data_IF_206013871826
#
_entry.id   IF_206013871826
#
_cell.length_a   1.000
_cell.length_b   1.000
_cell.length_c   1.000
_cell.angle_alpha   90.00
_cell.angle_beta   90.00
_cell.angle_gamma   90.00
#
_symmetry.space_group_name_H-M   'P 1'
#
loop_
_entity.id
_entity.type
_entity.pdbx_description
1 polymer ?
#
# COMPACT_ATOMS: atom_id res chain seq x y z
N UNK A 1 -8.17 -3.27 16.67
CA UNK A 1 -7.94 -3.18 15.82
C UNK A 1 -7.00 -1.97 16.29
N UNK A 2 -5.36 -2.44 16.06
CA UNK A 2 -4.72 -1.00 16.33
C UNK A 2 -5.01 0.47 15.82
N UNK A 3 -4.51 1.61 16.92
CA UNK A 3 -4.94 2.68 16.94
C UNK A 3 -4.10 2.63 16.58
N UNK A 4 -3.47 3.35 15.23
CA UNK A 4 -2.20 4.14 14.40
C UNK A 4 -3.25 5.37 14.11
N UNK A 5 -1.82 6.48 14.60
CA UNK A 5 -2.28 8.08 14.26
C UNK A 5 -2.19 8.15 12.96
N UNK A 6 -2.75 8.76 12.51
CA UNK A 6 -2.82 9.26 10.97
C UNK A 6 -1.44 10.13 10.73
N UNK A 7 -1.10 11.03 11.70
CA UNK A 7 0.84 10.94 11.37
C UNK A 7 1.97 9.77 10.84
N UNK A 8 1.19 8.92 12.00
CA UNK A 8 2.35 7.58 11.60
C UNK A 8 2.10 6.79 10.68
N UNK A 9 0.94 6.54 9.86
CA UNK A 9 0.26 5.54 9.17
C UNK A 9 0.41 6.62 7.74
N UNK A 10 0.68 7.77 7.71
CA UNK A 10 0.93 8.79 6.81
C UNK A 10 3.01 8.27 6.48
N UNK A 11 3.71 8.40 7.84
CA UNK A 11 4.98 8.08 7.63
C UNK A 11 5.66 6.90 7.28
N UNK A 12 4.64 5.54 7.61
CA UNK A 12 4.93 4.31 7.44
C UNK A 12 4.69 4.24 5.59
N UNK A 13 3.01 4.74 5.03
CA UNK A 13 3.17 4.48 4.27
C UNK A 13 4.20 5.18 3.13
N UNK A 14 5.03 6.74 3.10
CA UNK A 14 5.90 6.95 2.58
C UNK A 14 6.96 6.83 2.37
N UNK A 15 7.57 6.14 3.81
CA UNK A 15 8.92 5.17 3.55
C UNK A 15 8.56 3.95 3.39
N UNK A 16 7.47 2.90 2.89
CA UNK A 16 7.19 2.04 2.55
C UNK A 16 7.39 2.49 0.64
N UNK A 17 6.76 3.33 0.42
CA UNK A 17 7.00 4.30 -1.30
C UNK A 17 8.34 4.14 -1.44
N UNK A 18 9.17 4.93 -0.49
CA UNK A 18 10.85 5.00 -0.98
C UNK A 18 11.49 3.59 -1.20
N UNK A 19 11.01 2.53 -0.58
CA UNK A 19 12.03 1.31 -0.25
C UNK A 19 11.40 0.28 -1.48
N UNK A 20 10.16 0.57 -1.80
CA UNK A 20 9.63 0.09 -3.09
C UNK A 20 10.46 0.88 -4.17
N UNK A 21 10.70 2.69 -4.40
CA UNK A 21 10.94 3.12 -4.99
C UNK A 21 13.14 2.24 -5.12
N UNK A 22 13.52 2.69 -4.25
CA UNK A 22 14.51 1.73 -4.48
C UNK A 22 14.74 0.42 -4.85
N UNK A 23 13.98 -0.72 -4.49
CA UNK A 23 14.16 -1.57 -4.92
C UNK A 23 13.49 -1.54 -6.64
N UNK A 24 12.78 -0.85 -7.52
CA UNK A 24 12.49 -1.08 -8.49
C UNK A 24 13.67 -0.23 -8.95
N UNK A 25 14.61 0.65 -8.56
CA UNK A 25 15.95 1.41 -8.88
C UNK A 25 16.48 0.26 -9.15
N UNK A 26 16.33 -0.88 -8.23
CA UNK A 26 17.87 -1.88 -8.16
C UNK A 26 18.64 -1.83 -7.11
N UNK A 27 18.18 -1.03 -6.29
CA UNK A 27 19.36 -0.47 -4.92
C UNK A 27 18.59 -1.50 -3.52
N UNK A 28 18.47 -2.49 -3.89
CA UNK A 28 18.44 -3.35 -2.51
C UNK A 28 19.03 -3.06 -1.66
N UNK A 29 20.40 -2.61 -1.16
CA UNK A 29 20.71 -1.86 0.16
C UNK A 29 19.92 -0.77 0.64
N UNK A 30 19.55 -0.22 -0.34
CA UNK A 30 18.77 1.27 0.58
C UNK A 30 17.24 0.83 0.84
N UNK A 31 16.37 -0.11 -0.09
CA UNK A 31 15.53 -0.78 0.25
C UNK A 31 15.15 -1.81 1.24
N UNK A 32 16.38 -2.62 1.68
CA UNK A 32 16.27 -3.72 2.72
C UNK A 32 16.28 -2.38 4.22
N UNK A 33 17.74 -1.16 4.22
CA UNK A 33 17.71 -0.53 5.41
C UNK A 33 16.50 0.44 5.46
N UNK A 34 15.44 0.73 4.45
CA UNK A 34 14.24 1.63 4.37
C UNK A 34 13.58 0.33 5.45
N UNK A 35 13.08 -0.52 5.07
CA UNK A 35 12.27 -1.75 5.83
C UNK A 35 12.92 -2.16 7.23
N UNK A 36 14.00 -2.13 7.25
CA UNK A 36 14.43 -2.18 8.90
C UNK A 36 14.50 -0.91 9.48
N UNK A 37 14.64 0.11 9.64
CA UNK A 37 14.19 1.14 10.22
C UNK A 37 12.65 1.82 10.37
N UNK A 38 11.94 1.41 9.29
CA UNK A 38 9.94 1.16 9.22
C UNK A 38 9.96 0.12 10.58
N UNK A 39 10.78 -1.00 10.60
CA UNK A 39 10.24 -1.73 11.24
C UNK A 39 10.61 -1.96 13.12
N UNK A 40 11.58 -1.33 12.75
CA UNK A 40 12.87 -1.26 14.26
C UNK A 40 11.59 0.31 14.93
N UNK A 41 11.15 1.17 14.15
CA UNK A 41 10.48 2.35 14.51
C UNK A 41 9.04 2.39 14.86
N UNK A 42 8.18 1.54 14.13
CA UNK A 42 6.80 1.48 14.51
C UNK A 42 6.44 -0.41 15.01
N UNK A 43 7.10 -1.16 14.67
CA UNK A 43 6.96 -2.40 15.42
C UNK A 43 6.42 -3.36 13.94
N UNK A 44 6.68 -4.32 13.67
CA UNK A 44 5.91 -5.17 12.86
C UNK A 44 4.37 -5.41 12.90
N UNK A 45 3.64 -5.53 13.67
CA UNK A 45 2.39 -5.17 13.90
C UNK A 45 1.80 -4.40 13.06
N UNK A 46 2.33 -3.03 13.28
CA UNK A 46 1.79 -1.81 12.80
C UNK A 46 2.02 -1.70 11.36
N UNK A 47 3.00 -1.94 11.21
CA UNK A 47 3.23 -2.29 9.70
C UNK A 47 3.02 -2.84 9.15
N UNK A 48 2.16 -4.26 8.97
CA UNK A 48 1.74 -4.91 8.33
C UNK A 48 0.31 -4.37 8.81
N UNK A 49 -0.55 -3.77 9.41
CA UNK A 49 -1.93 -3.32 9.57
C UNK A 49 -2.24 -2.48 8.95
N UNK A 50 -0.92 -1.39 8.36
CA UNK A 50 -0.99 -0.37 7.86
C UNK A 50 -1.20 -0.71 6.41
N UNK A 51 -0.22 -1.65 6.06
CA UNK A 51 -0.33 -2.59 4.80
C UNK A 51 -1.41 -3.38 4.37
N UNK A 52 -1.79 -4.12 4.94
CA UNK A 52 -3.16 -4.62 4.92
C UNK A 52 -4.49 -3.56 4.76
N UNK A 53 -4.35 -2.34 5.69
CA UNK A 53 -5.06 -1.11 4.90
C UNK A 53 -4.91 -0.75 3.45
N UNK A 54 -3.90 -0.38 2.95
CA UNK A 54 -3.37 -0.20 1.93
C UNK A 54 -4.11 -0.89 0.56
N UNK A 55 -3.72 -2.37 1.13
CA UNK A 55 -4.00 -3.11 0.13
C UNK A 55 -5.76 -3.29 0.08
N UNK A 56 -6.53 -3.08 1.08
CA UNK A 56 -8.00 -2.92 1.18
C UNK A 56 -8.62 -1.79 0.24
N UNK A 57 -7.52 -0.63 0.71
CA UNK A 57 -8.16 0.60 0.11
C UNK A 57 -7.67 0.87 -1.86
N UNK A 58 -6.47 0.17 -1.68
CA UNK A 58 -6.61 -0.01 -3.47
C UNK A 58 -7.65 -1.11 -4.32
N UNK A 59 -7.63 -2.43 -3.86
CA UNK A 59 -8.62 -3.28 -3.46
C UNK A 59 -10.45 -2.33 -4.05
N UNK A 60 -10.54 -1.55 -3.00
CA UNK A 60 -11.88 -0.98 -3.53
C UNK A 60 -11.97 -0.17 -4.15
N UNK A 61 -10.83 0.74 -4.75
CA UNK A 61 -10.77 1.66 -6.21
C UNK A 61 -10.84 0.63 -6.86
N UNK A 62 -10.08 -0.39 -6.99
CA UNK A 62 -10.11 -1.07 -8.32
C UNK A 62 -11.51 -1.47 -8.29
N UNK A 63 -12.19 -2.40 -7.40
CA UNK A 63 -13.50 -2.06 -7.86
C UNK A 63 -14.84 -1.30 -8.11
N UNK A 64 -14.45 -0.24 -7.53
CA UNK A 64 -15.09 0.52 -8.04
C UNK A 64 -15.19 1.38 -9.39
N UNK A 65 -13.85 1.33 -9.87
CA UNK A 65 -13.38 1.61 -11.19
C UNK A 65 -14.14 0.30 -12.42
N UNK A 66 -14.25 -0.77 -11.66
CA UNK A 66 -14.48 -1.76 -12.44
C UNK A 66 -16.24 -1.46 -12.29
N UNK A 67 -16.51 -1.77 -11.51
CA UNK A 67 -17.85 -1.09 -11.44
C UNK A 67 -18.31 -0.05 -12.14
N UNK A 68 -18.03 0.79 -12.17
CA UNK A 68 -18.42 2.18 -12.98
C UNK A 68 -17.84 2.16 -14.34
N UNK A 69 -17.51 0.76 -15.12
CA UNK A 69 -16.88 0.76 -16.78
C UNK A 69 -17.32 -0.86 -16.59
N UNK A 70 -17.71 -1.76 -16.14
CA UNK A 70 -18.30 -3.00 -15.65
C UNK A 70 -19.19 -2.87 -16.36
N UNK A 71 -20.40 -2.64 -16.83
CA UNK A 71 -21.66 -2.86 -16.85
C UNK A 71 -21.95 -2.17 -18.59
N UNK A 72 -20.74 -1.10 -18.94
CA UNK A 72 -20.98 -1.02 -20.33
C UNK A 72 -20.42 -1.58 -21.29
N UNK A 73 -19.65 -2.43 -21.45
CA UNK A 73 -19.31 -3.42 -22.13
C UNK A 73 -19.41 -4.90 -22.32
N UNK A 74 -20.39 -4.90 -21.37
CA UNK A 74 -21.13 -6.49 -21.36
C UNK A 74 -22.07 -6.70 -21.96
N UNK A 75 -23.34 -5.14 -22.11
CA UNK A 75 -24.42 -5.44 -23.49
C UNK A 75 -24.04 -4.17 -25.22
N UNK A 76 -23.23 -5.26 -25.37
CA UNK A 76 -22.98 -4.80 -26.38
C UNK A 76 -23.73 -5.92 -27.50
N UNK A 77 -24.70 -6.76 -27.79
CA UNK A 77 -25.44 -6.69 -28.57
C UNK A 77 -25.36 -7.58 -29.65
N UNK A 78 -25.71 -9.13 -29.65
CA UNK A 78 -26.12 -10.30 -30.55
C UNK A 78 -26.11 -9.96 -32.26
#
# INVERSE_FOLDING_TARGET
MTDIAAADERAILDQLRRAQDAHHGGDQPTASALIDDLLTRYGRETVDAVRWRQARDQLDADLNLYSMFGTAGLIGDD
#
